data_IF_807847914044
#
_entry.id   IF_807847914044
#
_cell.length_a   1.000
_cell.length_b   1.000
_cell.length_c   1.000
_cell.angle_alpha   90.00
_cell.angle_beta   90.00
_cell.angle_gamma   90.00
#
_symmetry.space_group_name_H-M   'P 1'
#
loop_
_entity.id
_entity.type
_entity.pdbx_description
1 polymer ?
#
# COMPACT_ATOMS: atom_id res chain seq x y z
N UNK A 1 23.18 -4.45 20.24
CA UNK A 1 23.03 -3.02 20.82
C UNK A 1 21.54 -2.17 20.30
N UNK A 2 20.90 -1.47 21.57
CA UNK A 2 19.68 -0.75 21.14
C UNK A 2 19.83 0.66 21.83
N UNK A 3 19.89 1.49 21.25
CA UNK A 3 19.87 3.12 22.08
C UNK A 3 18.92 3.26 23.03
N UNK A 4 19.01 3.58 23.94
CA UNK A 4 18.13 4.56 25.19
C UNK A 4 17.49 5.91 24.47
N UNK A 5 16.38 5.53 23.61
CA UNK A 5 15.72 6.61 23.13
C UNK A 5 14.62 7.37 23.91
N UNK A 6 14.60 7.17 25.25
CA UNK A 6 14.55 8.55 26.12
C UNK A 6 15.76 8.96 26.14
N UNK A 7 16.52 8.80 26.33
CA UNK A 7 17.84 9.89 26.34
C UNK A 7 18.59 10.35 25.20
N UNK A 8 18.04 10.06 24.31
CA UNK A 8 18.26 10.47 23.04
C UNK A 8 16.99 11.81 22.44
N UNK A 9 16.18 11.23 23.04
CA UNK A 9 14.87 12.50 23.12
C UNK A 9 15.14 13.41 23.98
N UNK A 10 16.12 13.24 25.49
CA UNK A 10 16.18 14.13 26.25
C UNK A 10 17.42 15.27 26.24
N UNK A 11 18.10 14.67 24.82
CA UNK A 11 19.52 15.76 24.04
C UNK A 11 20.61 15.02 24.21
N UNK A 12 20.71 13.87 25.03
CA UNK A 12 21.82 13.13 25.31
C UNK A 12 22.08 12.45 24.09
N UNK A 13 24.04 12.42 23.46
CA UNK A 13 24.13 11.41 22.49
C UNK A 13 24.11 10.05 22.70
N UNK A 14 23.68 9.60 21.93
CA UNK A 14 23.32 8.33 21.75
C UNK A 14 25.28 7.81 22.06
N UNK A 15 25.51 6.38 22.33
CA UNK A 15 26.34 5.56 22.59
C UNK A 15 26.68 5.36 21.09
N UNK A 16 28.36 5.58 20.77
CA UNK A 16 28.59 4.87 19.58
C UNK A 16 28.50 3.54 19.92
N UNK A 17 28.35 2.88 18.54
CA UNK A 17 28.50 1.30 18.51
C UNK A 17 29.74 0.75 18.60
N UNK A 18 30.22 0.14 19.70
CA UNK A 18 31.27 -0.71 19.65
C UNK A 18 32.42 -1.12 18.25
N UNK A 19 33.33 -1.34 18.22
CA UNK A 19 34.17 -1.01 17.05
C UNK A 19 33.60 -2.06 16.12
N UNK A 20 34.13 -3.44 17.32
CA UNK A 20 33.63 -4.60 16.56
C UNK A 20 32.43 -4.46 15.91
N UNK A 21 31.16 -3.85 15.94
CA UNK A 21 29.39 -3.83 15.46
C UNK A 21 29.70 -2.75 13.92
N UNK A 22 30.60 -2.57 14.38
CA UNK A 22 30.75 -0.96 12.46
C UNK A 22 30.85 -1.97 11.75
N UNK A 23 29.78 -1.54 11.05
CA UNK A 23 30.11 -2.50 9.25
C UNK A 23 28.53 -3.67 9.69
N UNK A 24 28.69 -4.12 10.41
CA UNK A 24 27.58 -5.47 10.46
C UNK A 24 26.46 -4.92 9.89
N UNK A 25 25.58 -5.46 8.86
CA UNK A 25 24.43 -5.27 8.55
C UNK A 25 23.24 -5.08 9.40
N UNK A 26 22.18 -4.12 9.73
CA UNK A 26 21.49 -4.44 10.37
C UNK A 26 21.67 -3.49 11.79
N UNK A 27 22.61 -3.12 11.77
CA UNK A 27 23.01 -2.77 13.75
C UNK A 27 22.90 -0.78 13.85
N UNK A 28 23.52 -0.55 12.26
CA UNK A 28 23.64 0.75 12.47
C UNK A 28 23.42 1.37 11.21
N UNK A 29 21.70 0.93 9.95
CA UNK A 29 21.82 0.50 8.45
C UNK A 29 21.94 2.38 8.66
N UNK A 30 21.58 3.35 8.99
CA UNK A 30 21.47 4.91 9.13
C UNK A 30 22.41 5.35 10.39
N UNK A 31 22.89 6.58 10.04
CA UNK A 31 23.59 7.31 10.94
C UNK A 31 22.69 7.00 12.41
N UNK A 32 23.31 7.59 13.64
CA UNK A 32 22.36 8.17 14.94
C UNK A 32 21.57 9.22 14.51
N UNK A 33 21.82 10.10 13.58
CA UNK A 33 20.87 11.37 13.34
C UNK A 33 19.55 10.78 13.07
N UNK A 34 19.71 9.72 11.88
CA UNK A 34 18.41 9.26 11.41
C UNK A 34 17.32 8.22 12.66
N UNK A 35 17.98 8.10 13.75
CA UNK A 35 17.14 7.39 14.59
C UNK A 35 16.53 8.60 15.54
N UNK A 36 17.57 9.21 16.01
CA UNK A 36 17.38 10.64 16.93
C UNK A 36 16.44 11.30 16.39
N UNK A 37 16.24 11.97 15.11
CA UNK A 37 15.18 12.43 14.53
C UNK A 37 13.85 11.83 14.30
N UNK A 38 14.02 10.66 14.27
CA UNK A 38 12.92 9.37 14.24
C UNK A 38 11.82 9.42 15.37
N UNK A 39 13.05 9.43 16.45
CA UNK A 39 12.55 9.04 17.83
C UNK A 39 11.49 10.87 17.99
N UNK A 40 12.42 11.93 17.63
CA UNK A 40 11.93 13.04 18.15
C UNK A 40 10.63 13.32 17.67
N UNK A 41 10.30 13.05 16.04
CA UNK A 41 9.10 13.31 15.12
C UNK A 41 8.65 11.93 15.56
N UNK A 42 8.67 10.93 15.77
CA UNK A 42 7.60 10.34 16.78
C UNK A 42 7.22 10.57 17.86
N UNK A 43 8.07 11.02 18.32
CA UNK A 43 7.38 11.35 20.05
C UNK A 43 6.74 12.49 19.99
N UNK A 44 6.74 14.29 18.76
CA UNK A 44 6.15 15.12 18.86
C UNK A 44 4.76 14.69 18.33
N UNK A 45 4.87 14.02 17.30
CA UNK A 45 3.57 13.10 16.54
C UNK A 45 2.68 12.56 18.10
N UNK A 46 3.19 11.82 18.50
CA UNK A 46 2.12 11.06 19.26
C UNK A 46 1.80 11.97 20.76
N UNK A 47 2.52 12.88 21.17
CA UNK A 47 2.40 13.83 22.65
C UNK A 47 1.76 15.25 22.14
N UNK A 48 2.27 15.41 20.54
CA UNK A 48 1.66 17.36 20.42
C UNK A 48 0.38 17.31 19.07
N UNK A 49 0.88 16.53 17.77
CA UNK A 49 0.13 16.64 16.86
C UNK A 49 -1.41 15.47 17.33
N UNK A 50 -1.27 14.13 17.43
CA UNK A 50 -1.71 13.58 17.95
C UNK A 50 -3.37 13.61 18.94
N UNK A 51 -3.02 14.62 20.04
CA UNK A 51 -3.68 14.76 20.54
C UNK A 51 -5.06 15.97 20.17
N UNK A 52 -4.03 16.61 19.23
CA UNK A 52 -4.72 18.54 19.06
C UNK A 52 -5.69 17.61 17.69
N UNK A 53 -5.68 16.76 17.29
CA UNK A 53 -6.71 16.21 16.21
C UNK A 53 -7.76 15.60 16.89
N UNK A 54 -9.48 16.03 16.16
CA UNK A 54 -10.24 14.96 16.47
C UNK A 54 -10.19 13.20 15.42
N UNK A 55 -11.03 12.69 16.33
CA UNK A 55 -10.74 10.95 15.95
C UNK A 55 -10.73 10.56 14.55
N UNK A 56 -11.48 11.24 13.39
CA UNK A 56 -12.05 10.98 12.15
C UNK A 56 -10.54 11.85 11.72
N UNK A 57 -9.67 12.54 11.70
CA UNK A 57 -8.48 13.45 11.52
C UNK A 57 -7.63 12.47 11.67
N UNK A 58 -7.71 11.65 13.40
CA UNK A 58 -6.57 10.27 13.47
C UNK A 58 -6.37 9.58 12.59
N UNK A 59 -7.51 9.30 12.44
CA UNK A 59 -7.85 7.80 12.07
C UNK A 59 -7.23 7.83 10.51
N UNK A 60 -7.98 8.91 9.92
CA UNK A 60 -7.21 9.50 8.47
C UNK A 60 -5.80 9.53 8.57
N UNK A 61 -4.79 10.17 9.27
CA UNK A 61 -3.59 10.35 9.61
C UNK A 61 -2.53 9.37 9.93
N UNK A 62 -3.55 7.91 10.60
CA UNK A 62 -3.10 7.11 10.70
C UNK A 62 -2.89 5.87 9.72
N UNK A 63 -4.23 6.18 8.95
CA UNK A 63 -4.73 4.95 7.34
C UNK A 63 -3.42 5.76 6.80
N UNK A 64 -2.58 6.93 6.56
CA UNK A 64 -1.42 7.41 5.76
C UNK A 64 0.01 7.05 6.21
N UNK A 65 0.33 6.30 7.10
CA UNK A 65 1.39 6.00 7.90
C UNK A 65 1.85 4.73 7.55
N UNK A 66 2.91 4.53 7.86
CA UNK A 66 4.13 2.89 7.21
C UNK A 66 4.59 3.19 6.12
N UNK A 67 5.42 2.27 6.51
CA UNK A 67 6.72 1.45 5.26
C UNK A 67 5.65 1.65 3.55
N UNK A 68 6.14 2.35 2.74
CA UNK A 68 5.68 2.74 1.75
C UNK A 68 4.25 3.47 1.33
N UNK A 69 3.74 3.89 2.30
CA UNK A 69 2.76 5.07 2.42
C UNK A 69 2.62 6.34 1.57
N UNK A 70 4.13 6.80 1.59
CA UNK A 70 4.11 8.08 1.10
C UNK A 70 5.15 7.45 -0.39
N UNK A 71 5.18 6.36 -0.86
CA UNK A 71 6.62 6.47 -1.70
C UNK A 71 6.38 7.08 -3.50
N UNK A 72 4.63 7.81 -3.55
CA UNK A 72 4.09 8.06 -4.55
C UNK A 72 4.51 9.53 -4.25
N UNK A 73 4.79 10.39 -3.05
CA UNK A 73 5.42 11.82 -3.00
C UNK A 73 6.95 11.68 -3.46
N UNK A 74 7.70 10.59 -3.29
CA UNK A 74 8.99 10.42 -3.49
C UNK A 74 9.27 9.99 -5.26
N UNK A 75 8.37 9.42 -5.76
CA UNK A 75 8.53 8.93 -6.78
C UNK A 75 9.02 9.75 -7.78
N UNK A 76 9.80 9.72 -8.84
CA UNK A 76 9.53 10.24 -10.30
C UNK A 76 9.01 9.30 -11.52
N UNK A 77 8.10 10.53 -12.05
CA UNK A 77 7.12 9.69 -13.10
C UNK A 77 8.43 9.40 -14.17
N UNK A 78 8.45 8.06 -14.50
CA UNK A 78 8.86 7.76 -15.64
C UNK A 78 8.22 6.75 -16.62
N UNK A 79 7.27 6.98 -16.50
CA UNK A 79 6.20 6.18 -17.50
C UNK A 79 4.73 6.40 -17.23
N UNK A 80 3.91 6.43 -18.01
CA UNK A 80 2.26 6.74 -17.70
C UNK A 80 1.68 6.19 -16.19
N UNK A 81 1.99 5.01 -15.88
CA UNK A 81 1.57 4.58 -14.43
C UNK A 81 2.28 5.06 -13.47
N UNK A 82 2.81 5.89 -13.56
CA UNK A 82 3.65 6.65 -12.55
C UNK A 82 3.69 8.13 -12.69
N UNK A 83 2.48 8.95 -13.48
CA UNK A 83 1.81 10.14 -13.28
C UNK A 83 0.85 10.48 -12.93
N UNK A 84 0.53 11.48 -12.15
CA UNK A 84 -1.06 12.03 -12.19
C UNK A 84 -1.39 13.27 -12.66
N UNK A 85 -2.84 12.84 -13.33
CA UNK A 85 -3.20 13.98 -13.62
C UNK A 85 -3.00 15.25 -12.40
N UNK A 86 -3.27 16.62 -12.95
CA UNK A 86 -3.25 17.82 -12.12
C UNK A 86 -4.25 17.54 -10.84
N UNK A 87 -5.23 17.27 -11.58
CA UNK A 87 -6.51 17.21 -10.67
C UNK A 87 -6.77 15.86 -9.81
N UNK A 88 -6.19 14.78 -10.05
CA UNK A 88 -5.90 14.11 -9.14
C UNK A 88 -4.89 13.80 -8.17
N UNK A 89 -4.06 14.56 -8.55
CA UNK A 89 -2.78 14.76 -7.95
C UNK A 89 -3.19 16.07 -6.51
N UNK A 90 -4.15 16.57 -6.92
CA UNK A 90 -4.86 17.88 -5.67
C UNK A 90 -5.73 17.38 -4.84
N UNK A 91 -6.57 16.71 -5.31
CA UNK A 91 -7.43 15.83 -4.57
C UNK A 91 -6.22 14.60 -3.46
N UNK A 92 -5.16 13.91 -4.06
CA UNK A 92 -4.14 13.21 -3.10
C UNK A 92 -3.48 14.35 -2.32
N UNK A 93 -3.01 14.96 -2.49
CA UNK A 93 -2.60 16.07 -1.63
C UNK A 93 -3.50 16.82 -0.52
N UNK A 94 -4.59 17.03 -0.87
CA UNK A 94 -5.93 17.79 0.10
C UNK A 94 -6.26 16.71 0.99
N UNK A 95 -6.41 15.26 0.38
CA UNK A 95 -6.73 14.40 1.57
C UNK A 95 -5.92 14.12 2.36
N UNK A 96 -4.51 14.14 1.93
CA UNK A 96 -3.36 13.68 2.72
C UNK A 96 -2.88 14.77 3.73
N UNK A 97 -3.57 15.94 3.51
CA UNK A 97 -3.42 17.27 4.46
C UNK A 97 -4.33 17.52 5.06
N UNK A 98 -5.49 16.73 4.83
CA UNK A 98 -6.61 16.95 5.44
C UNK A 98 -7.42 18.40 5.21
N UNK A 99 -7.27 19.13 4.06
CA UNK A 99 -7.20 20.14 3.35
C UNK A 99 -9.03 19.96 2.80
N UNK A 100 -10.25 20.87 2.95
CA UNK A 100 -11.01 20.49 2.03
C UNK A 100 -11.13 20.39 0.55
N UNK A 101 -11.98 19.68 -0.22
CA UNK A 101 -11.56 19.28 -1.53
C UNK A 101 -12.58 20.63 -2.20
N UNK A 102 -12.10 21.08 -3.14
CA UNK A 102 -13.11 22.12 -4.35
C UNK A 102 -14.33 21.68 -4.61
N UNK A 103 -15.28 21.89 -4.06
CA UNK A 103 -16.59 21.89 -4.46
C UNK A 103 -17.59 21.94 -3.36
N UNK A 104 -18.78 23.23 -3.44
CA UNK A 104 -20.02 23.24 -2.44
C UNK A 104 -20.38 21.77 -2.15
N UNK A 105 -21.37 22.17 -1.29
CA UNK A 105 -22.35 21.25 -0.54
C UNK A 105 -23.43 20.32 -1.57
N UNK A 106 -23.07 19.45 -1.83
CA UNK A 106 -23.46 18.08 -2.87
C UNK A 106 -24.74 17.19 -2.34
N UNK A 107 -25.93 16.44 -2.67
CA UNK A 107 -25.98 15.20 -1.89
C UNK A 107 -24.98 14.33 -2.48
N UNK A 108 -25.25 13.27 -2.04
CA UNK A 108 -24.76 12.21 -2.65
C UNK A 108 -25.34 12.00 -3.78
N UNK A 109 -24.31 11.71 -4.83
CA UNK A 109 -25.14 10.82 -6.10
C UNK A 109 -25.49 9.50 -6.12
N UNK A 110 -25.87 8.47 -4.64
CA UNK A 110 -26.16 7.51 -4.99
C UNK A 110 -27.56 7.92 -4.29
N UNK A 111 -28.12 9.14 -4.05
CA UNK A 111 -29.63 9.68 -3.63
C UNK A 111 -30.59 9.01 -3.42
N UNK A 112 -30.80 7.57 -4.61
CA UNK A 112 -32.03 7.10 -4.27
C UNK A 112 -31.53 5.74 -3.16
N UNK A 113 -30.39 5.44 -2.73
CA UNK A 113 -30.06 4.85 -1.48
C UNK A 113 -29.30 5.75 -0.71
N UNK A 114 -29.15 6.41 -0.61
CA UNK A 114 -27.71 7.48 0.18
C UNK A 114 -28.90 9.26 0.06
N UNK A 115 -29.15 9.75 1.49
CA UNK A 115 -29.98 10.51 1.50
C UNK A 115 -28.71 11.93 2.01
N UNK A 116 -27.28 11.35 2.31
CA UNK A 116 -26.52 12.14 3.06
C UNK A 116 -25.99 12.95 2.64
N UNK A 117 -25.80 14.61 2.92
CA UNK A 117 -24.53 15.41 2.02
C UNK A 117 -23.33 15.33 1.77
N UNK A 118 -22.84 15.56 1.27
CA UNK A 118 -21.23 15.19 0.72
C UNK A 118 -20.64 16.24 2.05
N UNK A 119 -19.13 15.45 2.71
CA UNK A 119 -18.09 16.09 3.39
C UNK A 119 -17.48 17.07 2.69
N UNK A 120 -16.66 17.84 3.34
CA UNK A 120 -15.75 18.86 2.54
C UNK A 120 -14.73 17.82 2.56
N UNK A 121 -14.01 16.74 3.28
CA UNK A 121 -12.82 15.95 2.56
C UNK A 121 -13.22 14.98 1.68
N UNK A 122 -14.23 14.53 1.32
CA UNK A 122 -14.43 13.51 0.32
C UNK A 122 -14.84 11.94 1.44
N UNK A 123 -14.62 12.05 2.22
CA UNK A 123 -14.81 10.58 3.36
C UNK A 123 -16.19 10.25 3.05
N UNK A 124 -17.15 10.64 3.00
CA UNK A 124 -18.74 10.26 2.61
C UNK A 124 -18.39 8.99 0.45
N UNK A 125 -17.98 9.94 -0.20
CA UNK A 125 -17.77 9.04 -1.32
C UNK A 125 -16.21 8.05 -1.25
N UNK A 126 -15.42 8.01 -0.33
CA UNK A 126 -14.70 7.11 0.00
C UNK A 126 -15.23 6.27 0.13
N UNK A 127 -16.46 6.38 0.94
CA UNK A 127 -17.07 4.76 2.00
C UNK A 127 -18.62 4.88 1.41
N UNK A 128 -18.88 5.47 0.55
CA UNK A 128 -20.65 5.25 0.61
C UNK A 128 -20.51 3.89 -0.76
N UNK A 129 -21.30 2.99 -0.15
CA UNK A 129 -21.70 1.74 -0.84
C UNK A 129 -22.71 2.36 -1.91
N UNK A 130 -23.71 3.03 -1.82
CA UNK A 130 -24.57 3.73 -2.80
C UNK A 130 -24.31 3.96 -4.22
N UNK A 131 -23.18 4.46 -4.04
CA UNK A 131 -22.47 5.50 -5.39
C UNK A 131 -22.52 4.17 -5.93
N UNK A 132 -21.84 2.85 -5.79
CA UNK A 132 -21.26 1.90 -6.86
C UNK A 132 -19.96 2.31 -7.04
N UNK A 133 -19.49 3.52 -6.58
CA UNK A 133 -17.98 3.65 -6.23
C UNK A 133 -16.54 2.66 -6.24
N UNK A 134 -17.17 2.05 -5.32
CA UNK A 134 -16.43 0.85 -4.10
C UNK A 134 -16.16 0.12 -4.95
N UNK A 135 -17.30 -0.53 -5.71
CA UNK A 135 -16.98 -1.75 -6.67
C UNK A 135 -15.96 -1.51 -7.99
N UNK A 136 -15.85 -0.31 -8.03
CA UNK A 136 -15.57 0.20 -9.53
C UNK A 136 -13.81 0.74 -8.90
N UNK A 137 -13.88 0.51 -7.44
CA UNK A 137 -12.30 1.00 -6.69
C UNK A 137 -11.90 -0.25 -6.67
N UNK A 138 -12.30 -1.47 -6.54
CA UNK A 138 -11.90 -2.80 -6.27
C UNK A 138 -11.23 -3.08 -7.61
N UNK A 139 -12.24 -3.13 -8.79
CA UNK A 139 -11.86 -3.65 -10.23
C UNK A 139 -10.37 -3.03 -10.69
N UNK A 140 -10.41 -1.32 -9.82
CA UNK A 140 -9.54 -0.44 -10.72
C UNK A 140 -8.21 -0.60 -9.93
N UNK A 141 -7.92 -1.17 -8.18
CA UNK A 141 -7.19 -1.31 -7.67
C UNK A 141 -6.29 -2.72 -7.93
N UNK A 142 -7.13 -3.56 -8.17
CA UNK A 142 -6.87 -4.77 -8.93
C UNK A 142 -5.56 -4.52 -10.15
N UNK A 143 -5.97 -4.23 -11.01
CA UNK A 143 -5.05 -3.57 -12.01
C UNK A 143 -3.82 -2.44 -11.60
N UNK A 144 -3.86 -2.00 -10.82
CA UNK A 144 -2.20 -1.48 -10.31
C UNK A 144 -1.46 -2.37 -10.47
N UNK A 145 -2.20 -3.98 -10.12
CA UNK A 145 -0.76 -4.54 -9.70
C UNK A 145 -0.64 -5.10 -11.11
N UNK A 146 -0.84 -4.98 -12.18
CA UNK A 146 -0.75 -5.69 -13.44
C UNK A 146 0.84 -5.46 -14.35
N UNK A 147 1.15 -4.32 -14.06
CA UNK A 147 2.58 -4.02 -14.32
C UNK A 147 3.59 -4.96 -13.51
N UNK A 148 3.38 -4.90 -12.18
CA UNK A 148 4.19 -6.12 -11.47
C UNK A 148 4.73 -7.41 -12.02
N UNK A 149 3.13 -8.15 -12.42
CA UNK A 149 2.93 -9.21 -13.22
C UNK A 149 3.77 -9.60 -14.22
N UNK A 150 3.87 -8.44 -15.37
CA UNK A 150 4.54 -8.46 -16.50
C UNK A 150 5.91 -8.21 -16.38
N UNK A 151 6.26 -7.13 -15.49
CA UNK A 151 7.67 -7.26 -15.02
C UNK A 151 8.38 -8.13 -14.90
N UNK A 152 8.13 -8.73 -13.39
CA UNK A 152 8.66 -9.47 -12.60
C UNK A 152 8.51 -11.14 -13.46
N UNK A 153 8.13 -11.48 -14.50
CA UNK A 153 7.69 -12.52 -15.18
C UNK A 153 7.39 -14.08 -14.54
N UNK A 154 6.51 -13.15 -13.61
CA UNK A 154 5.57 -14.48 -12.72
C UNK A 154 4.67 -14.82 -13.56
N UNK A 155 4.56 -15.87 -13.97
CA UNK A 155 2.79 -16.63 -14.37
C UNK A 155 1.71 -16.46 -13.50
N UNK A 156 0.88 -15.05 -14.41
CA UNK A 156 -0.07 -14.74 -13.32
C UNK A 156 -1.26 -15.23 -13.93
N UNK A 157 -2.05 -15.83 -13.29
CA UNK A 157 -3.74 -15.58 -13.98
C UNK A 157 -4.84 -14.64 -13.35
N UNK A 158 -5.19 -14.19 -13.88
CA UNK A 158 -6.41 -13.11 -13.20
C UNK A 158 -7.97 -13.55 -13.14
N UNK A 159 -7.94 -13.87 -11.69
CA UNK A 159 -9.72 -14.02 -11.55
C UNK A 159 -9.95 -15.46 -12.12
N UNK A 160 -9.03 -16.12 -11.17
CA UNK A 160 -9.61 -17.76 -11.15
C UNK A 160 -10.51 -18.05 -10.51
N UNK A 161 -11.78 -19.30 -11.10
CA UNK A 161 -12.60 -19.50 -9.73
C UNK A 161 -12.04 -20.25 -8.39
N UNK A 162 -12.54 -20.38 -7.54
CA UNK A 162 -12.73 -21.08 -6.42
C UNK A 162 -12.20 -22.29 -6.74
N UNK A 163 -13.15 -22.91 -7.52
CA UNK A 163 -13.41 -24.39 -7.92
C UNK A 163 -12.44 -24.97 -9.22
N UNK A 164 -11.40 -23.85 -9.49
CA UNK A 164 -10.06 -23.86 -10.25
C UNK A 164 -9.23 -24.44 -9.26
N UNK A 165 -9.27 -23.59 -7.76
CA UNK A 165 -7.75 -23.43 -6.85
C UNK A 165 -8.12 -24.49 -5.97
N UNK A 166 -8.73 -25.52 -5.60
CA UNK A 166 -9.02 -26.06 -4.73
C UNK A 166 -9.60 -27.25 -5.18
N UNK A 167 -9.25 -28.53 -5.08
CA UNK A 167 -9.74 -29.99 -5.34
C UNK A 167 -11.60 -30.33 -4.78
N UNK A 168 -11.70 -29.70 -3.46
CA UNK A 168 -13.49 -30.31 -2.62
C UNK A 168 -13.83 -29.26 -2.98
N UNK A 169 -13.86 -28.09 -3.73
CA UNK A 169 -14.59 -26.91 -3.44
C UNK A 169 -15.99 -27.19 -4.11
N UNK A 170 -17.08 -26.44 -3.37
CA UNK A 170 -18.50 -26.78 -4.18
C UNK A 170 -18.41 -26.38 -5.97
N UNK A 171 -18.27 -27.51 -6.72
CA UNK A 171 -19.15 -27.14 -7.95
C UNK A 171 -19.94 -25.69 -8.51
N UNK A 172 -20.94 -25.53 -7.46
CA UNK A 172 -21.58 -24.32 -7.84
C UNK A 172 -20.70 -22.84 -7.55
N UNK A 173 -19.92 -23.16 -6.69
CA UNK A 173 -19.50 -22.18 -6.07
C UNK A 173 -18.85 -20.98 -7.13
N UNK A 174 -19.52 -19.63 -7.61
CA UNK A 174 -18.97 -18.60 -8.16
C UNK A 174 -17.64 -18.13 -7.72
N UNK A 175 -17.26 -17.84 -6.80
CA UNK A 175 -16.51 -17.04 -5.73
C UNK A 175 -15.14 -17.17 -7.14
N UNK A 176 -14.51 -15.92 -7.06
CA UNK A 176 -13.42 -15.72 -7.54
C UNK A 176 -12.46 -14.57 -6.92
N UNK A 177 -11.12 -15.71 -6.93
CA UNK A 177 -9.84 -14.81 -6.47
C UNK A 177 -9.03 -13.88 -7.30
N UNK A 178 -8.65 -12.91 -6.87
CA UNK A 178 -8.06 -11.84 -7.72
C UNK A 178 -7.23 -12.25 -8.77
N UNK A 179 -6.40 -12.78 -8.37
CA UNK A 179 -5.07 -13.09 -8.98
C UNK A 179 -4.71 -14.66 -8.61
N UNK A 180 -3.70 -15.75 -9.35
CA UNK A 180 -3.26 -16.90 -9.27
C UNK A 180 -1.68 -16.37 -9.63
N UNK A 181 -0.76 -16.64 -8.99
CA UNK A 181 0.99 -16.34 -9.59
C UNK A 181 1.16 -17.87 -9.03
N UNK A 182 2.09 -18.30 -10.27
CA UNK A 182 3.11 -19.32 -9.95
C UNK A 182 4.46 -19.47 -10.51
N UNK A 183 5.24 -20.12 -9.60
CA UNK A 183 6.96 -19.83 -9.93
C UNK A 183 7.54 -18.91 -8.60
N UNK A 184 6.95 -18.90 -7.44
CA UNK A 184 7.12 -17.59 -6.93
C UNK A 184 7.75 -18.50 -5.20
N UNK A 185 8.61 -17.94 -4.97
CA UNK A 185 9.66 -18.82 -3.31
C UNK A 185 8.61 -18.89 -1.97
N UNK A 186 7.64 -17.74 -2.43
CA UNK A 186 6.66 -17.64 -1.07
C UNK A 186 6.12 -18.90 -1.31
N UNK A 187 5.88 -19.43 -2.33
CA UNK A 187 4.46 -20.48 -2.19
C UNK A 187 5.04 -22.57 -2.09
N UNK A 188 6.16 -21.69 -1.71
CA UNK A 188 6.91 -22.84 -1.59
C UNK A 188 6.70 -24.53 -2.27
N UNK A 189 6.56 -23.92 -3.80
CA UNK A 189 5.59 -24.90 -5.10
C UNK A 189 4.82 -24.72 -5.23
N UNK A 190 4.12 -24.45 -4.24
CA UNK A 190 2.53 -24.52 -4.64
C UNK A 190 2.06 -22.62 -5.13
N UNK A 191 0.88 -22.92 -5.85
CA UNK A 191 0.32 -21.54 -6.52
C UNK A 191 0.07 -20.33 -5.06
N UNK A 192 0.67 -19.49 -5.54
CA UNK A 192 0.02 -17.96 -4.57
C UNK A 192 -0.73 -17.49 -5.01
N UNK A 193 -1.94 -17.31 -4.00
CA UNK A 193 -3.40 -16.67 -4.47
C UNK A 193 -3.71 -15.54 -3.22
N UNK A 194 -4.17 -14.27 -4.25
CA UNK A 194 -4.12 -13.01 -3.72
C UNK A 194 -5.02 -12.56 -4.25
N UNK A 195 -5.81 -12.02 -3.11
CA UNK A 195 -7.23 -11.08 -3.26
C UNK A 195 -6.69 -9.79 -2.81
N UNK A 196 -6.85 -8.68 -3.55
CA UNK A 196 -6.59 -7.00 -3.69
C UNK A 196 -7.88 -6.40 -2.57
N UNK A 197 -7.84 -5.64 -1.65
CA UNK A 197 -8.75 -4.80 -1.29
C UNK A 197 -7.94 -3.52 -0.32
N UNK A 198 -8.95 -2.86 -1.02
CA UNK A 198 -8.95 -1.30 -0.38
C UNK A 198 -10.37 -1.23 0.96
N UNK A 199 -9.52 -0.49 2.33
CA UNK A 199 -10.31 -0.04 2.64
C UNK A 199 -10.93 1.41 3.08
N UNK A 200 -11.34 2.31 3.65
CA UNK A 200 -10.96 3.34 4.36
C UNK A 200 -11.15 3.22 5.26
N UNK A 201 -10.85 4.09 6.71
CA UNK A 201 -10.51 3.97 7.98
C UNK A 201 -12.14 4.80 8.66
N UNK A 202 -12.57 5.55 7.75
CA UNK A 202 -14.18 6.23 7.69
C UNK A 202 -15.21 5.62 7.41
N UNK A 203 -16.15 5.89 8.18
CA UNK A 203 -17.36 5.23 7.67
C UNK A 203 -17.77 6.75 6.58
N UNK A 204 -19.39 6.29 6.06
CA UNK A 204 -19.46 7.15 5.26
C UNK A 204 -20.31 8.39 6.12
N UNK A 205 -20.37 8.60 7.03
CA UNK A 205 -21.03 8.97 7.90
C UNK A 205 -19.53 10.28 8.41
N UNK A 206 -18.30 9.91 8.42
CA UNK A 206 -16.85 10.60 8.47
C UNK A 206 -16.78 9.87 9.65
N UNK A 207 -17.65 9.38 10.63
CA UNK A 207 -16.87 8.47 11.99
C UNK A 207 -15.97 7.14 11.45
N UNK A 208 -14.89 7.44 12.34
CA UNK A 208 -14.26 6.29 12.40
C UNK A 208 -14.42 5.13 12.58
N UNK A 209 -13.49 3.66 11.69
CA UNK A 209 -14.27 2.34 12.56
C UNK A 209 -13.40 2.67 13.95
N UNK A 210 -14.36 1.48 14.39
CA UNK A 210 -13.47 1.11 15.62
C UNK A 210 -12.01 1.07 15.80
N UNK A 211 -11.48 1.27 16.67
CA UNK A 211 -9.73 1.60 16.72
C UNK A 211 -9.03 2.52 15.68
N UNK A 212 -9.36 2.81 14.79
CA UNK A 212 -8.83 3.08 13.91
C UNK A 212 -8.38 5.04 13.93
N UNK A 213 -8.95 5.76 15.10
CA UNK A 213 -8.49 6.63 15.45
C UNK A 213 -7.34 6.08 16.86
N UNK A 214 -7.15 5.38 16.96
CA UNK A 214 -6.14 4.74 18.44
C UNK A 214 -4.96 3.68 18.17
N UNK A 215 -5.53 2.98 17.15
CA UNK A 215 -4.04 2.17 16.63
C UNK A 215 -4.20 2.07 14.99
N UNK A 216 -2.60 1.73 14.54
CA UNK A 216 -2.33 1.99 13.44
C UNK A 216 -2.68 0.52 12.79
N UNK A 217 -3.14 0.58 11.34
CA UNK A 217 -3.88 -0.88 10.38
C UNK A 217 -4.82 -1.12 11.18
N UNK A 218 -5.83 -0.61 11.46
CA UNK A 218 -6.86 -1.17 11.89
C UNK A 218 -7.75 -1.88 10.64
N UNK A 219 -7.93 -1.11 9.74
CA UNK A 219 -8.38 -1.07 8.61
C UNK A 219 -8.09 -2.35 8.07
N UNK A 220 -6.72 -2.64 7.93
CA UNK A 220 -6.01 -3.38 7.00
C UNK A 220 -6.55 -4.88 8.02
N UNK A 221 -6.22 -4.80 9.28
CA UNK A 221 -6.65 -5.97 9.95
C UNK A 221 -8.10 -6.87 10.35
N UNK A 222 -8.81 -5.40 10.29
CA UNK A 222 -10.66 -5.69 9.50
C UNK A 222 -10.80 -6.31 8.24
N UNK A 223 -10.23 -6.04 7.18
CA UNK A 223 -10.25 -6.54 5.52
C UNK A 223 -9.71 -7.90 5.68
N UNK A 224 -8.31 -7.85 6.29
CA UNK A 224 -7.83 -9.22 6.55
C UNK A 224 -8.99 -10.55 6.87
N UNK A 225 -9.17 -10.17 8.28
CA UNK A 225 -9.94 -11.20 9.14
C UNK A 225 -11.38 -11.32 8.04
N UNK A 226 -11.71 -10.05 7.12
CA UNK A 226 -13.44 -10.31 6.49
C UNK A 226 -12.59 -11.68 5.51
N UNK A 227 -11.55 -11.07 4.93
CA UNK A 227 -11.28 -12.41 4.21
C UNK A 227 -10.65 -13.77 4.35
N UNK A 228 -9.76 -13.91 5.44
CA UNK A 228 -9.73 -15.22 5.92
C UNK A 228 -10.45 -15.95 6.65
N UNK A 229 -11.78 -15.16 7.31
CA UNK A 229 -12.46 -16.09 7.96
C UNK A 229 -13.90 -16.44 7.85
N UNK A 230 -14.23 -15.13 6.96
CA UNK A 230 -15.90 -14.86 5.88
C UNK A 230 -15.71 -14.86 4.85
N UNK A 231 -15.04 -14.72 4.04
CA UNK A 231 -15.11 -14.81 2.68
C UNK A 231 -14.21 -16.04 1.90
N UNK A 232 -13.36 -16.14 2.36
CA UNK A 232 -12.31 -16.83 1.76
C UNK A 232 -11.47 -18.26 2.60
N UNK A 233 -12.35 -18.67 3.66
CA UNK A 233 -12.24 -19.96 4.82
C UNK A 233 -11.56 -20.59 4.21
N UNK A 234 -12.01 -21.13 3.23
CA UNK A 234 -11.73 -22.11 2.48
C UNK A 234 -10.09 -22.92 1.92
N UNK A 235 -9.79 -21.49 1.05
CA UNK A 235 -8.82 -21.31 0.48
C UNK A 235 -7.40 -20.76 1.70
N UNK A 236 -7.94 -20.59 2.55
CA UNK A 236 -7.14 -19.62 3.50
C UNK A 236 -6.17 -20.88 4.60
N UNK A 237 -7.53 -22.02 5.02
CA UNK A 237 -6.96 -23.13 4.96
C UNK A 237 -6.98 -24.42 4.36
N UNK A 238 -6.78 -23.99 3.04
CA UNK A 238 -6.00 -25.02 1.96
C UNK A 238 -4.52 -25.49 1.86
N UNK A 239 -4.25 -26.65 2.08
CA UNK A 239 -2.78 -27.11 2.05
C UNK A 239 -2.26 -27.07 0.33
N UNK A 240 -3.24 -26.93 -0.72
CA UNK A 240 -3.14 -26.80 -1.81
C UNK A 240 -2.64 -25.44 -2.40
N UNK A 241 -2.32 -24.15 -1.99
CA UNK A 241 -1.78 -22.99 -2.24
C UNK A 241 -1.33 -22.32 -0.77
N UNK A 242 -1.27 -21.11 -1.18
CA UNK A 242 -1.11 -19.99 -0.36
C UNK A 242 -1.59 -18.83 -0.29
N UNK A 243 -2.05 -18.71 0.31
CA UNK A 243 -3.46 -17.47 0.01
C UNK A 243 -3.27 -16.06 0.91
N UNK A 244 -2.89 -15.27 0.36
CA UNK A 244 -2.15 -13.52 0.24
C UNK A 244 -3.78 -13.03 0.61
N UNK A 245 -4.12 -11.72 1.75
CA UNK A 245 -4.83 -10.98 1.68
C UNK A 245 -3.97 -9.58 1.24
N UNK A 246 -3.87 -8.88 0.00
CA UNK A 246 -3.12 -7.98 -0.30
C UNK A 246 -4.09 -6.42 0.09
N UNK A 247 -4.31 -6.55 1.58
CA UNK A 247 -4.66 -5.34 1.60
C UNK A 247 -4.21 -3.69 1.75
N UNK A 248 -4.80 -2.78 1.21
CA UNK A 248 -4.89 -1.31 1.35
C UNK A 248 -4.95 -0.62 2.38
N UNK A 249 -5.09 0.17 3.07
CA UNK A 249 -5.64 1.31 3.51
C UNK A 249 -5.83 2.62 2.64
N UNK A 250 -6.91 3.38 2.16
CA UNK A 250 -6.98 4.48 1.06
C UNK A 250 -5.95 5.84 1.70
N UNK A 251 -5.65 6.14 3.18
CA UNK A 251 -4.45 6.62 2.92
C UNK A 251 -2.96 6.07 2.42
N UNK A 252 -3.21 5.25 2.11
CA UNK A 252 -1.60 4.40 1.56
C UNK A 252 -0.86 3.48 2.82
N UNK A 253 -1.99 3.16 3.75
CA UNK A 253 -0.94 2.22 4.33
C UNK A 253 -1.28 0.39 4.32
N UNK A 254 0.11 -0.39 3.86
CA UNK A 254 -0.25 -1.74 3.10
C UNK A 254 -0.32 -2.59 4.31
N UNK A 255 -0.79 -3.48 4.08
CA UNK A 255 -0.46 -5.00 4.63
C UNK A 255 0.62 -5.83 4.54
N UNK A 256 0.50 -6.56 5.28
CA UNK A 256 2.22 -7.14 5.74
C UNK A 256 1.79 -7.92 4.25
N UNK A 257 0.91 -9.03 4.01
CA UNK A 257 1.58 -9.44 2.78
C UNK A 257 2.19 -9.10 1.69
N UNK A 258 1.48 -7.57 1.58
CA UNK A 258 2.06 -7.02 0.39
C UNK A 258 3.48 -6.77 0.47
N UNK A 259 4.36 -6.83 1.43
CA UNK A 259 5.34 -6.79 1.77
C UNK A 259 6.24 -8.13 1.50
N UNK A 260 5.60 -9.50 1.44
CA UNK A 260 6.36 -10.26 0.98
C UNK A 260 5.58 -10.24 0.12
N UNK A 261 4.81 -10.06 -0.91
CA UNK A 261 4.60 -10.46 -2.60
C UNK A 261 5.67 -9.73 -3.03
N UNK A 262 5.40 -8.24 -2.87
CA UNK A 262 6.68 -7.11 -3.26
C UNK A 262 7.70 -8.40 -3.42
N UNK A 263 8.45 -8.65 -2.42
CA UNK A 263 9.83 -8.60 -1.91
C UNK A 263 10.00 -10.25 -3.02
N UNK A 264 9.31 -11.06 -3.00
CA UNK A 264 9.50 -12.34 -3.67
C UNK A 264 9.09 -12.47 -5.39
N UNK A 265 8.63 -11.31 -5.86
CA UNK A 265 8.34 -11.13 -6.92
C UNK A 265 9.86 -10.28 -7.40
N UNK A 266 10.65 -9.21 -6.96
CA UNK A 266 11.71 -8.60 -6.75
C UNK A 266 12.89 -9.96 -7.07
N UNK A 267 12.57 -10.66 -6.15
CA UNK A 267 13.66 -12.10 -5.93
C UNK A 267 13.74 -13.41 -7.17
N UNK A 268 12.59 -12.89 -7.98
CA UNK A 268 12.39 -13.73 -8.71
C UNK A 268 13.18 -13.24 -10.35
N UNK A 269 12.33 -12.08 -10.48
CA UNK A 269 12.60 -10.67 -11.68
C UNK A 269 14.40 -10.87 -11.56
N UNK A 270 15.11 -10.38 -10.37
CA UNK A 270 17.04 -9.97 -10.11
C UNK A 270 16.94 -11.80 -10.44
N UNK A 271 16.67 -12.70 -10.59
CA UNK A 271 17.48 -13.80 -10.42
C UNK A 271 17.55 -14.15 -11.96
N UNK A 272 17.05 -13.44 -13.38
CA UNK A 272 17.72 -13.31 -14.25
C UNK A 272 18.61 -12.48 -15.03
N UNK A 273 18.86 -11.46 -13.65
CA UNK A 273 20.17 -10.60 -13.88
C UNK A 273 21.44 -10.88 -13.75
N UNK A 274 22.59 -10.77 -14.51
CA UNK A 274 23.75 -10.35 -13.93
C UNK A 274 24.10 -10.33 -12.64
N UNK A 275 24.75 -11.51 -11.86
CA UNK A 275 25.11 -11.47 -10.47
C UNK A 275 25.36 -10.02 -9.81
N UNK A 276 26.87 -9.47 -10.45
CA UNK A 276 26.67 -8.08 -10.05
C UNK A 276 26.14 -7.11 -10.28
N UNK A 277 24.78 -6.91 -10.73
CA UNK A 277 23.95 -6.53 -10.89
C UNK A 277 22.67 -6.36 -9.87
N UNK A 278 22.64 -8.12 -9.33
CA UNK A 278 21.13 -8.21 -8.56
C UNK A 278 21.24 -7.21 -7.55
N UNK A 279 21.63 -6.52 -6.57
CA UNK A 279 21.48 -5.44 -5.57
C UNK A 279 21.14 -4.40 -5.94
N UNK A 280 21.83 -4.00 -6.91
CA UNK A 280 21.08 -2.66 -7.59
C UNK A 280 19.81 -2.71 -8.29
N UNK A 281 19.80 -3.69 -8.95
CA UNK A 281 18.34 -3.58 -9.82
C UNK A 281 17.29 -4.58 -9.18
N UNK A 282 17.40 -5.31 -7.91
CA UNK A 282 16.54 -5.09 -6.79
C UNK A 282 16.10 -3.88 -5.63
N UNK A 283 16.92 -3.37 -5.73
CA UNK A 283 16.70 -1.67 -5.40
C UNK A 283 15.90 -0.62 -5.77
N UNK A 284 16.39 -1.10 -7.32
CA UNK A 284 15.30 -0.44 -8.38
C UNK A 284 14.02 -1.17 -8.84
N UNK A 285 13.73 -2.11 -8.34
CA UNK A 285 12.73 -2.68 -9.11
C UNK A 285 11.70 -2.49 -7.72
N UNK A 286 12.36 -2.89 -6.60
CA UNK A 286 11.76 -2.45 -5.51
C UNK A 286 11.09 -1.18 -5.27
N UNK A 287 11.90 0.17 -5.55
CA UNK A 287 11.19 1.54 -5.49
C UNK A 287 10.67 1.59 -6.76
N UNK A 288 10.63 1.04 -7.72
CA UNK A 288 9.77 1.81 -8.78
C UNK A 288 8.42 0.69 -8.59
N UNK A 289 7.87 -0.54 -8.15
CA UNK A 289 7.14 -0.94 -7.93
C UNK A 289 6.22 -0.57 -6.83
N UNK A 290 7.00 -0.16 -5.54
CA UNK A 290 6.53 0.70 -4.42
C UNK A 290 5.76 1.79 -4.76
N UNK A 291 6.16 2.35 -6.44
CA UNK A 291 5.91 3.94 -6.65
C UNK A 291 4.69 3.29 -7.44
N UNK A 292 4.45 2.38 -8.62
CA UNK A 292 3.46 1.94 -8.76
C UNK A 292 2.25 1.66 -7.98
N UNK A 293 2.66 0.87 -7.00
CA UNK A 293 1.37 0.71 -6.02
C UNK A 293 0.66 1.46 -5.68
N UNK A 294 2.14 2.58 -4.71
CA UNK A 294 1.32 3.88 -3.68
C UNK A 294 0.88 4.71 -4.74
N UNK A 295 1.19 5.10 -6.04
CA UNK A 295 0.34 6.37 -6.71
C UNK A 295 -0.86 5.93 -7.17
N UNK A 296 -0.82 4.34 -7.84
CA UNK A 296 -1.88 3.91 -8.60
C UNK A 296 -2.89 3.69 -7.52
N UNK A 297 -2.68 3.29 -6.23
CA UNK A 297 -3.79 3.09 -4.76
C UNK A 297 -4.60 4.57 -4.88
N UNK A 298 -3.14 5.67 -4.93
CA UNK A 298 -4.08 6.79 -4.40
C UNK A 298 -4.65 7.71 -5.49
N UNK A 299 -4.19 7.23 -7.06
CA UNK A 299 -4.87 7.38 -8.09
C UNK A 299 -6.36 6.87 -8.01
N UNK A 300 -6.63 5.80 -8.12
CA UNK A 300 -7.65 5.02 -7.93
C UNK A 300 -8.82 5.41 -6.42
N UNK A 301 -8.02 6.06 -5.47
CA UNK A 301 -8.88 6.64 -4.47
C UNK A 301 -9.47 7.79 -4.78
N UNK A 302 -8.29 8.93 -5.47
CA UNK A 302 -9.26 10.14 -6.01
C UNK A 302 -10.32 10.28 -6.82
N UNK A 303 -10.00 8.68 -8.04
CA UNK A 303 -11.25 8.99 -9.05
C UNK A 303 -12.28 8.09 -8.46
N UNK A 304 -12.43 7.51 -7.24
CA UNK A 304 -13.40 7.73 -6.57
C UNK A 304 -14.25 8.47 -5.81
N UNK A 305 -13.43 8.97 -5.65
CA UNK A 305 -14.37 10.86 -5.19
C UNK A 305 -14.55 11.26 -6.10
N UNK A 306 -13.57 11.57 -7.05
CA UNK A 306 -14.19 12.50 -8.62
C UNK A 306 -15.31 11.94 -9.46
N UNK A 307 -15.26 10.34 -9.64
CA UNK A 307 -16.39 9.63 -9.99
C UNK A 307 -15.75 9.70 -11.33
N UNK A 308 -14.36 9.83 -11.89
CA UNK A 308 -14.13 9.06 -12.71
C UNK A 308 -13.74 7.05 -12.82
N UNK A 309 -13.88 7.11 -14.14
CA UNK A 309 -13.07 5.03 -14.29
C UNK A 309 -12.03 5.63 -14.37
N UNK A 310 -11.12 4.63 -13.77
CA UNK A 310 -9.77 4.95 -13.90
C UNK A 310 -9.40 4.07 -14.57
N UNK A 311 -8.66 4.48 -15.69
CA UNK A 311 -8.08 3.94 -17.27
C UNK A 311 -6.63 3.83 -16.50
N UNK A 312 -7.05 2.44 -15.54
CA UNK A 312 -5.11 2.08 -15.57
C UNK A 312 -4.98 1.28 -16.72
N UNK A 313 -3.45 2.02 -17.72
CA UNK A 313 -3.46 1.53 -19.22
C UNK A 313 -2.63 0.02 -18.60
N UNK A 314 -3.14 -0.88 -19.83
CA UNK A 314 -2.33 -2.07 -19.56
C UNK A 314 -0.38 -1.51 -20.31
N UNK A 315 0.13 -2.23 -19.54
CA UNK A 315 1.90 -2.41 -19.43
C UNK A 315 1.95 -2.67 -20.88
N UNK A 316 2.33 -2.36 -21.82
CA UNK A 316 2.69 -2.31 -23.29
C UNK A 316 3.92 -2.24 -23.03
N UNK A 317 4.73 -1.62 -22.24
CA UNK A 317 6.54 -1.94 -22.12
C UNK A 317 6.88 -2.17 -20.92
N UNK A 318 7.65 -3.30 -20.96
CA UNK A 318 8.64 -3.65 -19.86
C UNK A 318 9.88 -2.70 -19.85
N UNK A 319 10.00 -1.86 -18.82
CA UNK A 319 11.35 -0.50 -18.58
C UNK A 319 12.64 -1.28 -18.43
N UNK A 320 13.24 -0.68 -19.72
CA UNK A 320 14.84 -0.69 -19.71
C UNK A 320 15.34 -1.21 -18.38
N UNK A 321 16.08 -2.20 -18.21
CA UNK A 321 17.52 -2.14 -17.38
C UNK A 321 17.96 -1.10 -16.78
N UNK A 322 18.42 -0.46 -17.51
CA UNK A 322 19.50 0.93 -17.56
C UNK A 322 18.27 1.70 -16.53
N UNK A 323 17.25 2.19 -16.90
CA UNK A 323 15.93 3.09 -16.02
C UNK A 323 15.83 2.45 -14.75
N UNK A 324 15.92 1.44 -14.86
CA UNK A 324 15.89 0.49 -12.99
C UNK A 324 17.26 0.71 -12.13
N UNK A 325 17.92 0.50 -13.34
CA UNK A 325 19.93 1.07 -12.68
C UNK A 325 19.56 2.23 -11.74
N UNK A 326 19.36 3.67 -12.99
CA UNK A 326 19.06 4.89 -12.23
C UNK A 326 18.51 5.49 -10.87
N UNK A 327 16.99 4.49 -10.90
CA UNK A 327 16.06 4.63 -9.85
C UNK A 327 17.06 4.01 -8.67
N UNK A 328 17.93 3.13 -8.23
CA UNK A 328 18.98 2.54 -7.51
C UNK A 328 19.64 3.77 -7.05
N UNK A 329 20.38 4.59 -8.05
CA UNK A 329 21.65 5.64 -7.68
C UNK A 329 20.59 6.85 -7.37
N UNK A 330 19.10 7.31 -7.39
CA UNK A 330 18.63 8.29 -7.14
C UNK A 330 18.27 8.11 -5.69
N UNK A 331 19.43 8.74 -5.13
CA UNK A 331 19.41 8.50 -3.68
C UNK A 331 20.55 7.98 -2.75
N UNK A 332 22.19 8.30 -2.34
CA UNK A 332 22.64 7.92 -1.05
C UNK A 332 22.42 8.91 0.04
N UNK A 333 21.28 10.43 -0.34
CA UNK A 333 21.26 11.11 0.79
C UNK A 333 19.47 11.29 1.02
N UNK A 334 18.52 10.70 0.04
CA UNK A 334 17.38 10.94 0.93
C UNK A 334 17.04 9.64 1.22
N UNK A 335 17.85 8.50 1.42
CA UNK A 335 17.61 7.17 2.48
C UNK A 335 18.64 7.43 3.44
N UNK A 336 19.14 8.36 3.53
CA UNK A 336 19.38 9.63 5.30
C UNK A 336 18.52 10.02 5.76
N UNK A 337 17.71 10.50 4.61
CA UNK A 337 16.49 11.36 5.55
C UNK A 337 15.04 10.60 5.90
N UNK A 338 14.85 9.35 4.74
CA UNK A 338 13.64 9.11 5.48
C UNK A 338 13.50 7.67 6.33
#
# INVERSE_FOLDING_TARGET
FKPDWRRIVAGERPPEPPEELRGEPGIWPHGWQFYASSAIITQHKERVVLPALDDATKARFRSQGGAEAGAWLRGTPVCEYTEATNERFNVMLRRRSRLPLAGGIRRCPGFRHCQSMLDAFGDHLASCPSTGRLKRRGTAFERVYRPLWHESTARAREQPFVTELIRDADPTDLRQSDVELRGLSLGRGLPVVGDMCMGSALHADGSPHPGAANINGTTIRRLTYNKLVTEYSDLASSAELEYLVLACEEGGRWGPDQFRLVRDLVRLKVAAIHPLLRRSAALGYTRRWWHILSLGAQTVAADCILGHDSPIPAPETVMPLATVLSLAEITPESSRLA
#
